data_IF_404697068345
#
_entry.id   IF_404697068345
#
_cell.length_a   1.000
_cell.length_b   1.000
_cell.length_c   1.000
_cell.angle_alpha   90.00
_cell.angle_beta   90.00
_cell.angle_gamma   90.00
#
_symmetry.space_group_name_H-M   'P 1'
#
loop_
_entity.id
_entity.type
_entity.pdbx_description
1 polymer ?
#
# COMPACT_ATOMS: atom_id res chain seq x y z
N UNK A 1 2.79 -8.53 -20.07
CA UNK A 1 1.21 -7.97 -20.70
C UNK A 1 0.54 -9.69 -20.04
N UNK A 2 0.89 -10.52 -19.80
CA UNK A 2 0.15 -12.07 -19.61
C UNK A 2 -0.44 -12.08 -18.35
N UNK A 3 0.27 -11.16 -17.22
CA UNK A 3 -0.13 -11.13 -15.85
C UNK A 3 -1.45 -10.14 -15.87
N UNK A 4 -1.21 -9.04 -16.58
CA UNK A 4 -2.12 -7.79 -16.59
C UNK A 4 -3.32 -8.77 -17.61
N UNK A 5 -3.14 -9.53 -18.45
CA UNK A 5 -4.52 -10.02 -19.07
C UNK A 5 -5.20 -11.27 -18.39
N UNK A 6 -4.43 -11.75 -17.24
CA UNK A 6 -4.88 -12.49 -16.62
C UNK A 6 -5.35 -11.67 -14.94
N UNK A 7 -5.13 -10.94 -14.58
CA UNK A 7 -5.43 -10.15 -13.56
C UNK A 7 -6.85 -9.53 -14.30
N UNK A 8 -6.98 -9.08 -15.46
CA UNK A 8 -8.50 -8.29 -16.38
C UNK A 8 -9.23 -9.26 -16.61
N UNK A 9 -9.23 -10.44 -16.25
CA UNK A 9 -9.88 -11.49 -16.49
C UNK A 9 -10.65 -11.90 -14.82
N UNK A 10 -10.24 -11.53 -14.04
CA UNK A 10 -10.91 -11.62 -12.80
C UNK A 10 -11.76 -10.73 -12.41
N UNK A 11 -12.92 -11.37 -11.97
CA UNK A 11 -14.13 -10.63 -11.83
C UNK A 11 -13.92 -8.79 -10.97
N UNK A 12 -14.17 -8.15 -11.00
CA UNK A 12 -14.38 -6.87 -10.70
C UNK A 12 -13.51 -6.06 -10.41
N UNK A 13 -13.48 -5.04 -9.60
CA UNK A 13 -12.46 -3.69 -10.11
C UNK A 13 -11.02 -4.07 -9.47
N UNK A 14 -9.93 -3.97 -10.24
CA UNK A 14 -8.79 -3.85 -9.46
C UNK A 14 -7.75 -3.20 -8.97
N UNK A 15 -7.70 -2.65 -7.78
CA UNK A 15 -7.03 -1.36 -7.47
C UNK A 15 -5.34 -2.11 -6.93
N UNK A 16 -4.31 -2.14 -7.49
CA UNK A 16 -3.01 -2.18 -7.74
C UNK A 16 -2.43 -1.22 -7.27
N UNK A 17 -1.26 -1.92 -5.93
CA UNK A 17 -0.10 -1.01 -5.55
C UNK A 17 1.03 -1.54 -5.42
N UNK A 18 2.45 -0.29 -5.97
CA UNK A 18 3.50 -0.94 -6.74
C UNK A 18 4.57 -1.58 -5.64
N UNK A 19 5.14 -2.69 -5.65
CA UNK A 19 5.99 -3.21 -5.02
C UNK A 19 7.08 -2.36 -5.09
N UNK A 20 8.54 -2.78 -4.49
CA UNK A 20 9.57 -2.45 -4.76
C UNK A 20 10.21 -3.51 -5.77
N UNK A 21 9.92 -4.46 -6.24
CA UNK A 21 10.35 -5.51 -7.41
C UNK A 21 9.32 -4.84 -8.73
N UNK A 22 8.97 -3.89 -8.85
CA UNK A 22 7.54 -3.55 -9.82
C UNK A 22 8.66 -2.57 -10.31
N UNK A 23 9.69 -2.61 -11.32
CA UNK A 23 10.78 -1.89 -12.02
C UNK A 23 9.86 -1.56 -13.17
N UNK A 24 8.95 -2.47 -13.68
CA UNK A 24 8.60 -2.25 -15.07
C UNK A 24 7.74 -1.27 -14.85
N UNK A 25 7.03 -0.90 -13.55
CA UNK A 25 5.73 -0.02 -13.47
C UNK A 25 6.59 1.39 -13.38
N UNK A 26 6.19 2.15 -14.52
CA UNK A 26 7.31 3.39 -14.51
C UNK A 26 6.61 4.50 -13.81
N UNK A 27 5.55 5.32 -14.64
CA UNK A 27 4.68 6.33 -14.54
C UNK A 27 3.00 5.90 -14.44
N UNK A 28 2.02 6.55 -13.40
CA UNK A 28 0.74 6.37 -13.45
C UNK A 28 0.32 6.19 -15.08
N UNK A 29 0.82 7.56 -15.58
CA UNK A 29 0.41 8.10 -17.26
C UNK A 29 1.10 6.62 -17.82
N UNK A 30 2.02 6.32 -17.82
CA UNK A 30 2.49 4.85 -19.08
C UNK A 30 1.94 3.57 -18.74
N UNK A 31 1.35 3.21 -17.35
CA UNK A 31 0.87 2.37 -17.11
C UNK A 31 -0.79 2.31 -17.67
N UNK A 32 -1.75 3.36 -17.25
CA UNK A 32 -2.96 3.81 -18.33
C UNK A 32 -3.16 3.60 -19.85
N UNK A 33 -1.92 4.11 -20.04
CA UNK A 33 -1.48 4.53 -21.66
C UNK A 33 -1.67 2.77 -22.30
N UNK A 34 -0.51 1.78 -21.04
CA UNK A 34 -0.46 0.48 -21.28
C UNK A 34 -1.72 -0.22 -20.88
N UNK A 35 -2.87 -0.18 -20.66
CA UNK A 35 -4.06 -0.73 -20.06
C UNK A 35 -4.73 0.04 -21.48
N UNK A 36 -4.96 0.64 -21.63
CA UNK A 36 -5.70 1.54 -23.01
C UNK A 36 -5.25 0.66 -24.21
N UNK A 37 -4.18 0.80 -24.50
CA UNK A 37 -3.27 -0.03 -25.39
C UNK A 37 -3.83 -1.47 -25.88
N UNK A 38 -3.67 -2.11 -24.73
CA UNK A 38 -4.31 -3.98 -24.34
C UNK A 38 -5.46 -4.15 -23.93
N UNK A 39 -6.36 -2.77 -24.30
CA UNK A 39 -8.15 -3.24 -23.71
C UNK A 39 -7.84 -3.50 -22.09
N UNK A 40 -7.59 -3.26 -21.36
CA UNK A 40 -7.81 -3.45 -19.97
C UNK A 40 -8.35 -2.35 -19.78
N UNK A 41 -9.51 -2.68 -19.04
CA UNK A 41 -10.34 -1.52 -18.17
C UNK A 41 -10.74 -1.50 -16.63
N UNK A 42 -10.64 -2.60 -15.99
CA UNK A 42 -10.94 -2.86 -14.63
C UNK A 42 -9.58 -2.99 -13.82
N UNK A 43 -8.49 -2.62 -14.44
CA UNK A 43 -7.41 -2.11 -13.65
C UNK A 43 -6.72 -0.62 -12.98
N UNK A 44 -6.70 0.02 -11.82
CA UNK A 44 -6.46 0.60 -11.58
C UNK A 44 -5.13 0.98 -10.77
N UNK A 45 -4.68 1.98 -10.14
CA UNK A 45 -3.40 2.24 -9.49
C UNK A 45 -3.43 2.89 -8.48
N UNK A 46 -3.39 2.63 -7.23
CA UNK A 46 -3.21 3.74 -5.73
C UNK A 46 -1.88 3.91 -6.20
N UNK A 47 -1.80 5.56 -6.49
CA UNK A 47 -1.01 6.30 -6.26
C UNK A 47 -1.42 7.52 -6.02
N UNK A 48 -1.14 8.04 -4.66
CA UNK A 48 -1.45 9.56 -4.32
C UNK A 48 -2.97 9.70 -4.56
N UNK A 49 -3.69 8.68 -4.35
CA UNK A 49 -5.40 9.11 -4.58
C UNK A 49 -6.13 8.18 -3.76
N UNK A 50 -7.03 8.17 -3.65
CA UNK A 50 -8.53 7.01 -3.18
C UNK A 50 -9.39 6.62 -4.26
N UNK A 51 -9.67 5.14 -3.96
CA UNK A 51 -10.60 4.76 -4.44
C UNK A 51 -11.59 4.60 -2.89
N UNK A 52 -13.11 4.26 -3.56
CA UNK A 52 -14.33 3.98 -2.74
C UNK A 52 -14.65 2.92 -2.72
N UNK A 53 -15.04 1.66 -1.69
CA UNK A 53 -16.22 1.00 -1.78
C UNK A 53 -17.55 1.20 -0.87
N UNK A 54 -18.14 1.22 -0.91
CA UNK A 54 -19.36 1.64 -0.41
C UNK A 54 -19.15 3.23 0.69
N UNK A 55 -18.89 2.74 2.00
CA UNK A 55 -18.70 3.81 2.70
C UNK A 55 -17.12 4.02 3.27
N UNK A 56 -16.12 2.65 2.53
CA UNK A 56 -14.59 2.85 3.09
C UNK A 56 -13.71 3.48 2.00
N UNK A 57 -13.07 4.44 2.51
CA UNK A 57 -11.88 4.72 1.31
C UNK A 57 -10.66 3.88 1.55
N UNK A 58 -10.35 3.90 0.27
CA UNK A 58 -9.09 2.85 0.23
C UNK A 58 -8.01 3.58 -0.24
N UNK A 59 -7.07 4.22 0.54
CA UNK A 59 -5.71 4.81 0.77
C UNK A 59 -4.55 4.21 0.59
N UNK A 60 -3.89 4.75 0.55
CA UNK A 60 -2.25 4.06 0.74
C UNK A 60 -1.26 4.49 -0.59
N UNK A 61 0.02 3.79 -0.35
CA UNK A 61 1.15 4.38 -0.95
C UNK A 61 2.25 3.52 -1.18
N UNK A 62 3.13 3.23 -1.88
CA UNK A 62 4.21 2.30 -1.56
C UNK A 62 5.13 2.11 -0.25
N UNK A 63 4.89 3.33 0.56
CA UNK A 63 5.69 3.49 1.71
C UNK A 63 7.29 3.83 2.07
N UNK A 64 7.76 3.77 2.62
CA UNK A 64 9.37 3.47 2.82
C UNK A 64 9.95 2.67 3.75
N UNK A 65 10.89 1.83 4.01
CA UNK A 65 11.39 1.13 4.48
C UNK A 65 12.91 1.76 4.95
N UNK A 66 13.36 1.88 6.14
CA UNK A 66 15.14 1.70 6.34
C UNK A 66 15.55 0.99 7.12
N UNK A 67 16.17 0.09 5.74
CA UNK A 67 16.83 -0.91 6.83
C UNK A 67 17.97 -0.75 7.53
N UNK A 68 18.35 -0.84 8.53
CA UNK A 68 19.00 -0.74 10.10
C UNK A 68 20.48 -0.68 9.81
N UNK A 69 20.84 -1.36 7.87
CA UNK A 69 22.45 -1.07 8.05
C UNK A 69 22.18 -0.12 6.38
N UNK A 70 21.35 0.67 6.19
CA UNK A 70 21.21 1.90 4.94
C UNK A 70 21.84 2.39 5.97
N UNK A 71 23.23 2.94 5.56
CA UNK A 71 23.50 4.31 6.12
C UNK A 71 22.51 5.28 5.65
N UNK A 72 21.97 6.03 6.63
CA UNK A 72 20.99 7.39 6.44
C UNK A 72 21.89 8.22 5.89
N UNK A 73 22.13 7.95 4.10
CA UNK A 73 22.47 9.40 3.66
C UNK A 73 20.98 10.28 3.28
N UNK A 74 21.08 11.70 2.61
CA UNK A 74 20.25 12.68 2.31
C UNK A 74 19.24 11.85 0.96
N UNK A 75 19.73 10.58 0.53
CA UNK A 75 19.05 10.25 -0.49
C UNK A 75 17.82 9.73 0.03
N UNK A 76 18.02 9.08 0.90
CA UNK A 76 17.07 8.09 1.24
C UNK A 76 15.59 9.06 2.18
N UNK A 77 16.30 10.09 2.81
CA UNK A 77 15.98 11.05 3.55
C UNK A 77 14.56 11.99 2.79
N UNK A 78 15.26 12.25 1.64
CA UNK A 78 14.56 12.98 0.41
C UNK A 78 13.13 11.56 0.07
N UNK A 79 13.50 10.78 0.24
CA UNK A 79 12.37 9.95 -0.95
C UNK A 79 11.74 9.43 0.02
N UNK A 80 12.21 9.27 1.64
CA UNK A 80 10.98 9.08 2.46
C UNK A 80 10.21 10.55 2.81
N UNK A 81 10.52 11.62 2.72
CA UNK A 81 9.63 12.76 3.00
C UNK A 81 8.85 13.01 1.29
N UNK A 82 9.24 12.49 0.70
CA UNK A 82 8.47 12.45 -0.75
C UNK A 82 7.49 11.48 -0.30
N UNK A 83 7.44 10.19 0.13
CA UNK A 83 6.51 8.91 0.41
C UNK A 83 5.68 9.50 1.70
N UNK A 84 5.41 10.09 2.63
CA UNK A 84 4.96 11.09 3.64
C UNK A 84 3.74 11.52 3.17
N UNK A 85 4.45 12.45 2.04
CA UNK A 85 3.68 13.59 1.42
C UNK A 85 2.44 13.03 0.40
N UNK A 86 3.30 11.75 0.08
CA UNK A 86 1.98 10.76 -1.01
C UNK A 86 1.18 10.43 0.20
N UNK A 87 1.43 9.80 1.05
CA UNK A 87 0.61 9.07 2.02
C UNK A 87 -0.41 10.40 2.70
N UNK A 88 0.26 11.06 2.72
CA UNK A 88 -0.90 12.52 2.91
C UNK A 88 -1.53 12.30 2.35
N UNK A 89 -1.44 12.78 0.95
CA UNK A 89 -1.95 13.29 0.00
C UNK A 89 -3.37 12.19 -0.47
N UNK A 90 -3.07 10.91 -0.60
CA UNK A 90 -3.81 9.80 -0.90
C UNK A 90 -4.78 9.81 0.67
N UNK A 91 -4.55 10.09 2.23
CA UNK A 91 -5.27 9.85 3.35
C UNK A 91 -6.21 11.09 2.77
N UNK A 92 -5.97 12.58 2.76
CA UNK A 92 -6.40 13.69 2.52
C UNK A 92 -7.99 13.29 1.21
N UNK A 93 -7.40 12.29 0.58
CA UNK A 93 -8.66 12.25 -0.61
C UNK A 93 -9.78 11.41 -0.20
N UNK A 94 -9.21 10.72 0.82
CA UNK A 94 -10.50 10.41 1.68
C UNK A 94 -11.50 10.77 2.25
N UNK A 95 -11.52 12.58 2.25
CA UNK A 95 -12.57 13.45 2.60
C UNK A 95 -13.40 13.17 4.04
N UNK A 96 -14.55 12.82 3.97
CA UNK A 96 -15.69 12.33 4.80
C UNK A 96 -16.14 11.52 5.11
N UNK A 97 -15.26 9.89 4.38
CA UNK A 97 -15.32 8.35 4.23
C UNK A 97 -15.28 8.17 6.14
N UNK A 98 -16.55 7.36 6.02
CA UNK A 98 -16.50 6.98 7.40
C UNK A 98 -15.69 5.84 7.83
N UNK A 99 -15.21 5.23 6.90
CA UNK A 99 -13.94 4.21 7.90
C UNK A 99 -12.89 4.53 6.02
N UNK A 100 -11.49 4.76 6.86
CA UNK A 100 -10.36 4.53 6.20
C UNK A 100 -9.35 3.16 6.11
N UNK A 101 -9.30 2.47 5.22
CA UNK A 101 -8.13 1.54 5.17
C UNK A 101 -7.19 2.05 4.76
N UNK A 102 -5.80 2.16 5.05
CA UNK A 102 -4.60 2.29 4.13
C UNK A 102 -4.00 1.10 3.62
N UNK A 103 -3.87 1.24 2.45
CA UNK A 103 -2.57 0.28 2.33
C UNK A 103 -1.14 0.14 1.52
N UNK A 104 -0.32 -0.21 2.25
CA UNK A 104 1.36 -0.24 2.13
C UNK A 104 1.75 -0.92 1.79
N UNK A 105 3.03 -0.91 1.01
CA UNK A 105 4.06 -2.24 0.37
C UNK A 105 4.81 -2.01 1.72
N UNK A 106 5.64 -1.15 1.85
CA UNK A 106 6.49 -1.81 3.24
C UNK A 106 5.33 -1.14 4.65
N UNK A 107 5.77 -2.27 5.55
CA UNK A 107 5.54 -2.17 6.45
C UNK A 107 5.66 -0.62 7.38
N UNK A 108 4.58 -0.15 8.29
CA UNK A 108 4.94 0.48 8.57
C UNK A 108 5.64 0.60 10.17
N UNK A 109 5.44 -0.63 10.33
CA UNK A 109 5.79 -1.00 11.56
C UNK A 109 6.34 -2.35 11.90
N UNK A 110 7.27 -2.83 12.20
CA UNK A 110 8.16 -3.91 12.52
C UNK A 110 8.62 -4.36 13.85
N UNK A 111 8.96 -5.82 14.01
CA UNK A 111 9.42 -5.78 15.37
C UNK A 111 11.02 -4.99 15.04
N UNK A 112 10.84 -4.33 16.40
CA UNK A 112 12.33 -3.89 16.46
C UNK A 112 12.16 -2.35 15.48
N UNK A 113 11.03 -2.07 15.03
CA UNK A 113 11.53 -0.99 14.29
C UNK A 113 9.76 -0.21 13.95
N UNK A 114 9.53 1.21 14.49
CA UNK A 114 8.08 2.02 13.77
C UNK A 114 8.50 3.64 13.40
N UNK A 115 7.75 3.72 12.42
CA UNK A 115 7.98 5.16 11.53
C UNK A 115 6.61 5.53 11.92
N UNK A 116 7.46 6.70 13.15
CA UNK A 116 6.09 7.63 13.89
C UNK A 116 5.69 8.43 12.80
N UNK A 117 6.06 9.07 11.85
CA UNK A 117 5.51 10.02 11.01
C UNK A 117 4.21 9.25 10.24
N UNK A 118 4.68 8.04 9.90
CA UNK A 118 3.32 7.22 9.11
C UNK A 118 2.75 6.88 10.39
N UNK A 119 2.56 6.48 11.36
CA UNK A 119 1.53 6.18 12.58
C UNK A 119 0.93 7.85 13.32
N UNK A 120 1.12 8.87 13.07
CA UNK A 120 0.80 9.98 13.29
C UNK A 120 0.11 10.24 11.93
N UNK A 121 0.15 9.98 10.79
CA UNK A 121 -0.64 10.60 9.96
C UNK A 121 -1.92 9.59 10.20
N UNK A 122 -1.69 8.23 10.35
CA UNK A 122 -2.98 7.32 10.66
C UNK A 122 -4.00 7.78 11.51
N UNK A 123 -3.52 8.68 12.87
CA UNK A 123 -3.92 9.03 13.78
C UNK A 123 -4.91 10.35 13.45
N UNK A 124 -3.95 11.46 12.63
CA UNK A 124 -4.78 12.77 11.91
C UNK A 124 -5.60 11.72 11.35
N UNK A 125 -5.78 11.08 10.29
CA UNK A 125 -7.02 10.78 9.44
C UNK A 125 -7.68 10.11 9.96
N UNK A 126 -7.62 8.83 11.32
CA UNK A 126 -8.75 8.52 11.67
C UNK A 126 -8.46 6.73 10.96
N UNK A 127 -7.30 6.25 10.59
CA UNK A 127 -7.20 4.90 9.53
C UNK A 127 -7.92 4.44 11.01
N UNK A 128 -8.33 2.91 10.41
CA UNK A 128 -9.48 1.95 10.80
C UNK A 128 -8.22 0.37 10.84
N UNK A 129 -7.79 0.54 9.43
CA UNK A 129 -6.58 -0.78 9.00
C UNK A 129 -5.90 -0.35 8.57
N UNK A 130 -4.79 -0.92 8.52
CA UNK A 130 -3.45 -0.91 7.71
C UNK A 130 -3.04 -2.29 6.98
N UNK A 131 -3.14 -2.73 6.06
CA UNK A 131 -2.65 -3.29 5.11
C UNK A 131 -1.45 -3.40 4.97
N UNK A 132 -0.52 -4.33 4.83
CA UNK A 132 0.76 -4.10 4.17
C UNK A 132 1.53 -5.26 3.60
N UNK A 133 2.23 -5.37 2.81
CA UNK A 133 3.14 -6.15 2.17
C UNK A 133 4.77 -6.51 2.65
N UNK A 134 5.38 -6.96 1.56
CA UNK A 134 7.03 -6.73 1.92
C UNK A 134 7.59 -8.52 2.68
N UNK A 135 7.27 -8.26 3.69
CA UNK A 135 7.98 -9.15 4.39
C UNK A 135 7.40 -10.59 4.01
N UNK A 136 8.52 -11.60 3.36
CA UNK A 136 8.17 -12.97 2.67
C UNK A 136 9.14 -13.82 3.73
N UNK A 137 8.77 -14.92 3.24
CA UNK A 137 9.80 -16.16 3.90
C UNK A 137 10.24 -15.73 5.65
N UNK A 138 11.13 -16.35 5.95
CA UNK A 138 11.59 -15.80 7.66
C UNK A 138 11.30 -14.61 8.02
N UNK A 139 11.28 -13.85 7.29
CA UNK A 139 10.77 -12.31 7.97
C UNK A 139 9.20 -12.18 8.08
N UNK A 140 8.47 -12.80 7.88
CA UNK A 140 7.47 -12.85 8.68
C UNK A 140 7.27 -12.93 9.84
N UNK A 141 8.13 -13.65 10.47
CA UNK A 141 8.21 -13.18 12.37
C UNK A 141 8.56 -12.06 12.81
N UNK A 142 8.77 -10.79 11.88
CA UNK A 142 9.02 -9.97 12.19
C UNK A 142 7.65 -8.79 12.38
N UNK A 143 6.93 -9.32 11.63
CA UNK A 143 5.48 -8.77 11.11
C UNK A 143 5.03 -8.23 12.84
N UNK A 144 3.89 -7.14 13.07
CA UNK A 144 3.48 -6.89 13.62
C UNK A 144 2.11 -6.34 13.90
N UNK A 145 1.25 -7.32 13.89
CA UNK A 145 -0.49 -7.43 13.50
C UNK A 145 -1.11 -7.40 14.79
N UNK A 146 -2.57 -7.07 14.32
CA UNK A 146 -3.61 -6.78 15.23
C UNK A 146 -3.62 -5.21 15.76
N UNK A 147 -4.50 -5.07 16.68
CA UNK A 147 -4.90 -3.70 16.88
C UNK A 147 -3.45 -2.68 17.89
N UNK A 148 -3.38 -1.41 17.07
CA UNK A 148 -2.31 -0.63 17.71
C UNK A 148 -2.62 0.88 17.56
N UNK A 149 -2.98 1.53 18.65
CA UNK A 149 -3.46 3.06 18.55
C UNK A 149 -4.67 3.25 18.25
N UNK A 150 -5.45 1.72 18.03
CA UNK A 150 -6.90 2.39 17.11
C UNK A 150 -6.85 1.60 15.74
N UNK A 151 -5.77 1.88 15.33
CA UNK A 151 -5.59 0.92 13.80
C UNK A 151 -5.43 -0.64 13.77
N UNK A 152 -6.11 -1.28 13.10
CA UNK A 152 -5.83 -3.05 13.05
C UNK A 152 -4.52 -2.97 11.73
N UNK A 153 -3.90 -3.77 12.15
CA UNK A 153 -2.47 -4.17 11.26
C UNK A 153 -2.71 -5.38 10.65
N UNK A 154 -2.14 -5.82 9.60
CA UNK A 154 -2.19 -7.26 8.64
C UNK A 154 -1.39 -6.99 7.56
N UNK A 155 -0.52 -8.33 7.81
CA UNK A 155 0.44 -8.70 6.81
C UNK A 155 -0.38 -9.55 5.68
N UNK A 156 -0.39 -8.36 4.54
CA UNK A 156 -1.22 -9.33 3.13
C UNK A 156 0.25 -9.99 2.08
N UNK A 157 1.59 -10.30 2.28
CA UNK A 157 2.42 -11.14 1.81
C UNK A 157 1.88 -11.94 0.99
N UNK A 158 1.96 -12.35 -0.14
CA UNK A 158 1.03 -13.38 -0.87
C UNK A 158 1.51 -14.91 0.15
N UNK A 159 2.94 -15.32 0.03
CA UNK A 159 3.23 -16.64 0.95
C UNK A 159 2.64 -16.49 2.42
N UNK A 160 2.61 -15.28 3.11
CA UNK A 160 2.37 -15.49 4.52
C UNK A 160 0.84 -15.86 4.68
N UNK A 161 -0.61 -15.12 3.93
CA UNK A 161 -1.62 -15.88 3.51
C UNK A 161 -1.85 -17.30 2.22
N UNK A 162 -0.97 -17.46 2.08
CA UNK A 162 -0.97 -19.06 1.14
C UNK A 162 -1.74 -18.20 -0.18
N UNK A 163 -1.71 -17.41 -0.65
CA UNK A 163 -1.86 -16.94 -2.21
C UNK A 163 -3.47 -17.32 -2.09
N UNK A 164 -4.08 -17.41 -1.11
CA UNK A 164 -5.27 -17.10 -0.83
C UNK A 164 -5.62 -15.82 -0.63
N UNK A 165 -7.01 -15.18 -1.09
CA UNK A 165 -7.42 -13.61 -0.85
C UNK A 165 -7.68 -13.66 0.72
N UNK A 166 -7.73 -12.44 0.94
CA UNK A 166 -8.61 -12.35 2.72
C UNK A 166 -9.45 -11.15 1.93
N UNK A 167 -10.92 -11.23 3.12
CA UNK A 167 -11.57 -10.64 2.79
C UNK A 167 -11.56 -9.51 4.23
N UNK A 168 -11.98 -8.38 3.80
CA UNK A 168 -11.39 -7.51 4.84
C UNK A 168 -12.82 -6.37 5.07
N UNK A 169 -13.85 -6.53 4.49
CA UNK A 169 -15.23 -6.27 4.77
C UNK A 169 -16.35 -7.47 4.42
#
# INVERSE_FOLDING_TARGET
VQDFAFIDRIPGRKILLKGNHDYWWTTAAKFYKFCEENGFSNQFILNNNCYYYENVAITGTRGWFFEEDAALGSHNDKIFKRELIRLETSLKAAGEAKEIYCFLHYPPRYRGYQCREILDLFQKYGVKLCCYGHLHGDSHRLALEGEFEGVLYRLAAADYINFTPIRLL
#
